data_IF_979644189978
#
_entry.id   IF_979644189978
#
_cell.length_a   1.000
_cell.length_b   1.000
_cell.length_c   1.000
_cell.angle_alpha   90.00
_cell.angle_beta   90.00
_cell.angle_gamma   90.00
#
_symmetry.space_group_name_H-M   'P 1'
#
loop_
_entity.id
_entity.type
_entity.pdbx_description
1 polymer ?
#
# COMPACT_ATOMS: atom_id res chain seq x y z
N UNK A 1 20.22 2.26 -15.96
CA UNK A 1 19.26 1.71 -16.75
C UNK A 1 17.92 2.39 -16.46
N UNK A 2 16.64 2.66 -17.48
CA UNK A 2 15.77 3.03 -17.67
C UNK A 2 14.62 2.05 -17.63
N UNK A 3 13.54 2.02 -16.85
CA UNK A 3 12.75 0.73 -16.48
C UNK A 3 11.29 1.90 -17.12
N UNK A 4 10.46 1.46 -18.27
CA UNK A 4 9.24 2.03 -17.76
C UNK A 4 8.49 1.27 -16.69
N UNK A 5 7.38 2.44 -16.32
CA UNK A 5 6.81 2.47 -15.07
C UNK A 5 5.09 3.40 -14.98
N UNK A 6 4.61 2.47 -14.47
CA UNK A 6 3.07 3.10 -14.77
C UNK A 6 2.56 3.42 -12.78
N UNK A 7 2.40 4.79 -12.61
CA UNK A 7 1.60 4.97 -11.35
C UNK A 7 0.39 5.22 -11.40
N UNK A 8 -0.56 4.84 -10.29
CA UNK A 8 -1.89 4.87 -9.72
C UNK A 8 -2.20 5.25 -8.29
N UNK A 9 -2.88 7.01 -8.35
CA UNK A 9 -2.80 7.51 -7.18
C UNK A 9 -4.32 7.55 -6.83
N UNK A 10 -4.91 7.05 -6.01
CA UNK A 10 -6.53 7.18 -5.25
C UNK A 10 -6.31 7.60 -3.99
N UNK A 11 -7.59 8.32 -3.61
CA UNK A 11 -8.59 7.88 -2.08
C UNK A 11 -8.28 6.73 -2.29
N UNK A 12 -8.66 6.13 -0.57
CA UNK A 12 -9.22 4.53 -0.37
C UNK A 12 -9.92 4.50 0.47
N UNK A 13 -10.63 5.30 1.90
CA UNK A 13 -11.95 5.06 2.09
C UNK A 13 -13.10 5.74 1.44
N UNK A 14 -12.78 7.00 0.71
CA UNK A 14 -13.47 8.01 -0.58
C UNK A 14 -14.38 6.35 -1.20
N UNK A 15 -15.45 6.49 -1.86
CA UNK A 15 -15.86 6.16 -2.63
C UNK A 15 -16.07 6.96 -4.25
N UNK A 16 -16.35 6.17 -5.40
CA UNK A 16 -16.35 6.68 -6.46
C UNK A 16 -16.90 8.19 -6.71
N UNK A 17 -16.31 9.11 -7.07
CA UNK A 17 -16.97 10.73 -7.11
C UNK A 17 -16.34 11.26 -5.66
N UNK A 18 -15.98 10.58 -4.55
CA UNK A 18 -15.37 11.47 -3.68
C UNK A 18 -14.22 12.33 -4.12
N UNK A 19 -13.93 13.43 -3.08
CA UNK A 19 -13.06 14.16 -3.12
C UNK A 19 -11.56 14.28 -3.10
N UNK A 20 -10.93 14.50 -3.75
CA UNK A 20 -9.29 14.32 -4.02
C UNK A 20 -8.47 14.83 -2.59
N UNK A 21 -9.13 16.08 -2.14
CA UNK A 21 -8.35 16.77 -1.00
C UNK A 21 -9.35 16.41 0.23
N UNK A 22 -10.58 15.36 0.33
CA UNK A 22 -10.55 14.92 1.34
C UNK A 22 -9.91 14.19 2.25
N UNK A 23 -10.24 14.32 3.91
CA UNK A 23 -8.64 13.70 4.58
C UNK A 23 -9.36 11.82 4.31
N UNK A 24 -7.99 11.37 4.00
CA UNK A 24 -8.02 9.68 3.75
C UNK A 24 -6.29 9.45 3.94
N UNK A 25 -6.37 7.88 3.63
CA UNK A 25 -4.91 7.77 3.04
C UNK A 25 -5.36 7.67 1.42
N UNK A 26 -4.14 7.64 0.74
CA UNK A 26 -3.98 7.67 -0.26
C UNK A 26 -3.28 6.21 -1.32
N UNK A 27 -4.07 6.21 -1.91
CA UNK A 27 -3.46 4.53 -2.30
C UNK A 27 -1.91 5.36 -3.41
N UNK A 28 -0.98 4.26 -3.67
CA UNK A 28 -0.11 4.93 -4.30
C UNK A 28 0.92 3.60 -4.70
N UNK A 29 0.29 3.37 -5.64
CA UNK A 29 0.36 2.13 -6.65
C UNK A 29 1.26 1.85 -7.78
N UNK A 30 2.77 1.43 -8.11
CA UNK A 30 3.33 1.23 -9.09
C UNK A 30 3.88 0.10 -9.57
N UNK A 31 3.76 -0.02 -10.65
CA UNK A 31 3.78 -1.23 -11.86
C UNK A 31 5.18 -1.09 -12.98
N UNK A 32 6.04 -1.43 -12.62
CA UNK A 32 7.38 -1.62 -13.22
C UNK A 32 7.43 -2.76 -14.34
N UNK A 33 7.67 -2.22 -15.53
CA UNK A 33 7.78 -3.13 -16.70
C UNK A 33 8.93 -3.62 -17.20
N UNK A 34 9.69 -4.67 -15.88
CA UNK A 34 10.58 -5.26 -16.13
C UNK A 34 11.32 -6.17 -16.98
N UNK A 35 12.42 -6.31 -17.00
CA UNK A 35 12.68 -7.59 -18.88
C UNK A 35 12.41 -8.86 -17.82
N UNK A 36 12.19 -8.88 -16.48
CA UNK A 36 11.96 -9.97 -15.83
C UNK A 36 10.34 -10.33 -15.83
N UNK A 37 9.21 -9.81 -16.56
CA UNK A 37 8.12 -9.24 -15.77
C UNK A 37 7.68 -8.13 -14.97
N UNK A 38 6.59 -8.18 -14.97
CA UNK A 38 6.43 -6.92 -13.98
C UNK A 38 5.98 -7.05 -12.83
N UNK A 39 6.64 -5.90 -11.67
CA UNK A 39 7.00 -5.75 -10.39
C UNK A 39 6.22 -5.02 -10.39
N UNK A 40 4.80 -4.82 -9.09
CA UNK A 40 4.02 -4.66 -8.82
C UNK A 40 4.19 -4.15 -7.42
N UNK A 41 4.20 -2.95 -7.20
CA UNK A 41 4.59 -2.15 -5.44
C UNK A 41 3.26 -1.52 -5.04
N UNK A 42 2.48 -1.65 -4.73
CA UNK A 42 0.73 -1.46 -4.24
C UNK A 42 0.73 -1.04 -2.59
N UNK A 43 1.50 0.03 -2.83
CA UNK A 43 1.35 1.13 -1.61
C UNK A 43 0.35 2.18 -0.84
N UNK A 44 0.85 2.82 -0.07
CA UNK A 44 0.28 4.23 0.81
C UNK A 44 0.87 5.20 0.70
N UNK A 45 0.50 6.75 0.84
CA UNK A 45 1.38 7.11 1.01
C UNK A 45 1.37 7.73 2.81
N UNK A 46 1.27 6.08 3.38
CA UNK A 46 1.83 6.02 5.10
C UNK A 46 2.64 5.00 5.33
N UNK A 47 3.49 5.04 6.22
CA UNK A 47 4.22 3.83 6.15
C UNK A 47 3.70 2.56 6.90
N UNK A 48 2.79 2.64 7.73
CA UNK A 48 1.77 1.75 8.05
C UNK A 48 0.25 1.70 7.84
N UNK A 49 -0.54 0.40 7.99
CA UNK A 49 -1.91 0.65 8.21
C UNK A 49 -2.58 0.59 9.73
N UNK A 50 -4.18 0.87 9.23
CA UNK A 50 -4.97 0.77 10.64
C UNK A 50 -4.90 -1.06 11.42
N UNK A 51 -4.37 -1.99 10.90
CA UNK A 51 -5.00 -3.05 10.59
C UNK A 51 -3.53 -3.77 10.35
N UNK A 52 -3.05 -5.24 11.36
CA UNK A 52 -2.12 -6.41 11.15
C UNK A 52 -2.89 -7.65 10.90
N UNK A 53 -4.02 -7.96 11.29
CA UNK A 53 -5.11 -9.05 10.89
C UNK A 53 -6.06 -8.90 9.60
N UNK A 54 -5.93 -9.47 8.82
CA UNK A 54 -6.55 -9.14 7.45
C UNK A 54 -7.99 -9.55 7.55
N UNK A 55 -8.72 -10.71 8.85
CA UNK A 55 -9.69 -10.74 8.94
C UNK A 55 -11.02 -9.98 9.45
N UNK A 56 -9.74 -8.58 9.95
CA UNK A 56 -10.50 -7.41 10.42
C UNK A 56 -10.36 -6.67 9.39
N UNK A 57 -10.16 -7.11 7.83
CA UNK A 57 -10.48 -5.74 6.67
C UNK A 57 -11.89 -5.66 6.87
N UNK A 58 -12.49 -6.72 6.53
CA UNK A 58 -14.09 -6.51 5.69
C UNK A 58 -14.44 -5.64 7.34
N UNK A 59 -14.71 -6.13 8.65
CA UNK A 59 -14.57 -4.62 9.29
C UNK A 59 -14.45 -3.34 9.37
N UNK A 60 -13.16 -2.91 9.25
CA UNK A 60 -12.65 -2.11 8.92
C UNK A 60 -14.00 -0.69 7.83
N UNK A 61 -14.08 -2.08 6.86
CA UNK A 61 -14.48 -1.36 5.65
C UNK A 61 -16.29 -1.09 6.67
N UNK A 62 -16.73 -1.93 7.00
CA UNK A 62 -17.90 -1.56 7.37
C UNK A 62 -18.03 -0.35 8.23
N UNK A 63 -17.03 -0.29 9.12
CA UNK A 63 -17.13 1.07 9.92
C UNK A 63 -17.02 1.97 9.06
N UNK A 64 -15.69 2.15 8.94
CA UNK A 64 -15.30 3.74 7.72
C UNK A 64 -16.45 3.75 6.36
N UNK A 65 -17.42 3.20 5.96
CA UNK A 65 -18.26 2.94 4.63
C UNK A 65 -19.55 3.29 5.52
N UNK A 66 -20.58 2.70 5.24
CA UNK A 66 -22.45 3.33 5.29
C UNK A 66 -22.81 2.62 6.56
N UNK A 67 -23.63 3.16 7.25
CA UNK A 67 -24.41 2.77 8.03
C UNK A 67 -25.62 1.78 7.27
N UNK A 68 -26.33 1.09 7.77
CA UNK A 68 -26.47 -0.40 7.02
C UNK A 68 -28.25 0.28 7.20
N UNK A 69 -28.56 0.87 7.77
CA UNK A 69 -30.26 1.50 8.21
C UNK A 69 -30.39 2.80 7.63
N UNK A 70 -29.23 3.77 7.53
CA UNK A 70 -29.50 5.32 6.91
C UNK A 70 -28.71 4.98 5.91
N UNK A 71 -27.84 4.45 5.18
CA UNK A 71 -26.54 4.46 3.93
C UNK A 71 -26.06 5.85 4.14
N UNK A 72 -25.76 6.39 5.52
CA UNK A 72 -24.93 7.34 5.87
C UNK A 72 -23.60 6.95 6.45
N UNK A 73 -22.57 7.66 6.11
CA UNK A 73 -21.16 7.64 6.92
C UNK A 73 -21.87 7.86 8.32
N UNK A 74 -20.76 7.30 9.02
CA UNK A 74 -21.27 7.39 10.92
C UNK A 74 -20.00 7.77 11.54
N UNK A 75 -19.71 9.27 11.93
CA UNK A 75 -18.62 9.08 12.49
C UNK A 75 -18.53 8.22 14.13
N UNK A 76 -19.70 7.91 14.39
CA UNK A 76 -19.79 6.96 15.58
C UNK A 76 -19.62 5.88 15.62
N UNK A 77 -19.31 4.95 14.49
CA UNK A 77 -19.23 4.00 14.45
C UNK A 77 -17.27 3.79 13.36
N UNK A 78 -17.46 4.53 12.92
CA UNK A 78 -15.51 4.92 12.32
C UNK A 78 -15.13 5.12 13.94
N UNK A 79 -15.45 5.84 14.53
CA UNK A 79 -14.59 5.99 15.97
C UNK A 79 -14.98 5.20 17.06
N UNK A 80 -15.74 4.70 17.22
CA UNK A 80 -16.30 3.34 17.90
C UNK A 80 -14.59 1.63 17.51
N UNK A 81 -14.98 2.07 16.53
CA UNK A 81 -13.82 0.42 15.70
C UNK A 81 -12.23 1.03 15.99
N UNK A 82 -11.88 2.20 15.65
CA UNK A 82 -10.64 2.97 16.30
C UNK A 82 -10.69 2.63 17.32
N UNK A 83 -11.29 3.27 18.32
CA UNK A 83 -11.25 3.22 19.33
C UNK A 83 -11.15 2.00 20.52
N UNK A 84 -11.54 0.87 19.70
CA UNK A 84 -11.79 -0.63 20.30
C UNK A 84 -10.34 -1.66 19.68
N UNK A 85 -9.55 -0.48 18.59
CA UNK A 85 -8.93 -1.15 17.74
C UNK A 85 -7.33 -0.59 18.36
N UNK A 86 -6.24 -0.87 19.49
CA UNK A 86 -5.71 -0.02 20.03
C UNK A 86 -4.43 -0.44 18.73
N UNK A 87 -4.43 -1.26 17.76
CA UNK A 87 -3.28 -1.13 16.76
C UNK A 87 -3.63 0.17 15.66
N UNK A 88 -4.68 0.32 15.55
CA UNK A 88 -5.06 0.77 14.43
C UNK A 88 -4.28 3.06 14.95
N UNK A 89 -3.88 2.95 16.43
CA UNK A 89 -3.76 4.22 16.89
C UNK A 89 -2.29 5.10 16.03
N UNK A 90 -1.48 4.02 15.57
CA UNK A 90 -0.37 4.82 14.54
C UNK A 90 -0.95 5.49 13.05
N UNK A 91 -1.43 4.29 12.57
CA UNK A 91 -2.42 5.36 11.39
C UNK A 91 -3.30 6.13 11.60
N UNK A 92 -3.93 6.00 12.78
CA UNK A 92 -5.36 6.92 12.91
C UNK A 92 -4.22 8.54 13.26
N UNK A 93 -3.62 8.13 14.25
CA UNK A 93 -2.46 9.82 14.04
C UNK A 93 -1.84 10.49 13.12
N UNK A 94 -1.45 9.65 12.28
CA UNK A 94 -1.30 9.98 10.76
C UNK A 94 -1.86 10.59 10.23
N UNK A 95 -3.40 10.17 10.08
CA UNK A 95 -4.90 10.13 8.98
C UNK A 95 -5.18 11.61 10.00
N UNK A 96 -4.77 11.87 11.32
CA UNK A 96 -5.20 12.88 11.64
C UNK A 96 -4.43 13.99 12.04
N UNK A 97 -3.17 14.02 11.56
CA UNK A 97 -1.89 14.80 11.12
C UNK A 97 -2.48 15.71 10.51
N UNK A 98 -1.30 16.82 10.24
CA UNK A 98 -1.45 18.04 9.39
C UNK A 98 -1.02 17.01 7.44
N UNK A 99 -0.47 15.41 7.57
CA UNK A 99 -0.38 14.54 6.58
C UNK A 99 -1.80 13.99 6.30
N UNK A 100 -2.76 14.14 6.77
CA UNK A 100 -4.15 13.44 5.88
C UNK A 100 -4.62 13.76 5.13
N UNK A 101 -4.18 15.62 4.48
CA UNK A 101 -4.98 15.71 3.63
C UNK A 101 -3.45 16.68 2.64
N UNK A 102 -2.53 15.66 1.72
CA UNK A 102 -1.40 16.13 1.15
C UNK A 102 -2.38 17.44 0.40
N UNK A 103 -1.51 17.87 -0.17
CA UNK A 103 -1.78 19.64 -1.01
C UNK A 103 -2.15 18.62 -2.69
N UNK A 104 -1.40 17.88 -2.72
CA UNK A 104 -1.68 17.18 -3.99
C UNK A 104 -1.03 15.81 -4.02
N UNK A 105 -1.27 15.09 -4.37
CA UNK A 105 -0.31 13.86 -5.37
C UNK A 105 0.91 13.75 -5.45
N UNK A 106 1.30 15.17 -6.08
CA UNK A 106 3.11 15.55 -6.02
C UNK A 106 3.62 15.50 -5.02
N UNK A 107 2.75 16.03 -3.71
CA UNK A 107 3.47 16.59 -2.08
C UNK A 107 3.23 15.45 -1.41
N UNK A 108 3.34 14.40 -1.62
CA UNK A 108 3.22 13.26 -0.92
C UNK A 108 4.45 11.86 -1.05
N UNK A 109 4.61 11.43 0.38
CA UNK A 109 5.36 10.03 -0.08
C UNK A 109 5.25 8.86 -0.52
N UNK A 110 5.35 7.68 -0.56
CA UNK A 110 4.91 6.71 -0.73
C UNK A 110 5.47 5.19 0.14
N UNK A 111 5.01 4.53 0.44
CA UNK A 111 5.33 3.65 1.20
C UNK A 111 4.99 1.78 0.92
N UNK A 112 5.94 1.19 0.66
CA UNK A 112 5.17 -0.47 0.74
C UNK A 112 4.48 -0.61 1.41
N UNK A 113 4.60 -0.15 3.25
CA UNK A 113 3.99 -0.77 4.71
C UNK A 113 4.16 -1.77 4.71
N UNK A 114 4.58 -2.84 4.01
CA UNK A 114 4.60 -3.93 4.19
C UNK A 114 6.14 -5.03 3.90
N UNK A 115 6.92 -5.66 4.98
CA UNK A 115 7.87 -6.21 4.63
C UNK A 115 7.96 -6.83 3.68
N UNK A 116 8.84 -6.78 2.27
CA UNK A 116 9.48 -7.70 1.82
C UNK A 116 10.50 -8.30 2.01
N UNK A 117 10.69 -9.18 1.18
CA UNK A 117 12.43 -9.80 1.12
C UNK A 117 12.71 -9.55 -0.26
N UNK A 118 14.38 -9.17 0.07
CA UNK A 118 15.34 -9.31 -1.36
C UNK A 118 15.78 -10.96 -0.80
N UNK A 119 16.79 -11.33 -2.18
CA UNK A 119 17.41 -12.38 -2.18
C UNK A 119 18.51 -12.44 -2.86
N UNK A 120 19.85 -12.31 -2.67
CA UNK A 120 20.54 -12.02 -3.41
C UNK A 120 21.24 -13.73 -4.44
N UNK A 121 22.16 -13.15 -4.83
CA UNK A 121 22.92 -14.12 -6.10
C UNK A 121 23.40 -15.67 -5.14
N UNK A 122 23.35 -15.21 -3.78
CA UNK A 122 24.36 -16.35 -3.18
C UNK A 122 23.16 -17.27 -2.25
N UNK A 123 21.42 -17.00 -2.67
CA UNK A 123 20.68 -17.57 -1.96
C UNK A 123 20.18 -17.11 -0.49
N UNK A 124 20.75 -15.62 0.13
CA UNK A 124 20.49 -15.13 0.58
C UNK A 124 19.44 -14.16 1.01
N UNK A 125 18.67 -14.01 2.30
CA UNK A 125 17.32 -13.40 2.22
C UNK A 125 17.81 -12.31 3.29
N UNK A 126 17.41 -11.14 2.84
CA UNK A 126 17.30 -9.80 3.39
C UNK A 126 15.67 -9.74 3.51
N UNK A 127 15.22 -9.08 4.73
CA UNK A 127 14.34 -8.07 4.98
C UNK A 127 14.27 -6.46 4.28
N UNK A 128 12.85 -6.39 3.48
CA UNK A 128 12.79 -4.82 2.85
C UNK A 128 11.80 -4.20 3.16
N UNK A 129 11.83 -2.86 3.08
CA UNK A 129 10.88 -1.92 3.03
C UNK A 129 10.97 -0.79 1.80
N UNK A 130 9.72 -0.90 1.28
CA UNK A 130 10.70 0.19 0.45
C UNK A 130 9.80 1.47 0.86
N UNK A 131 10.84 2.65 0.30
CA UNK A 131 9.80 3.92 0.68
C UNK A 131 10.11 5.02 -0.72
N UNK A 132 9.41 5.63 -0.82
CA UNK A 132 9.20 6.76 -2.53
C UNK A 132 9.29 8.23 -1.40
N UNK A 133 10.13 8.57 -1.89
CA UNK A 133 10.61 10.49 -1.03
C UNK A 133 10.19 11.14 -1.96
N UNK A 134 9.48 11.90 -1.92
CA UNK A 134 8.82 13.09 -3.11
C UNK A 134 9.68 13.99 -3.07
N UNK A 135 10.32 14.73 -4.09
CA UNK A 135 11.55 15.31 -4.45
C UNK A 135 10.75 17.15 -4.63
N UNK A 136 9.67 17.33 -4.26
CA UNK A 136 8.73 17.80 -4.37
C UNK A 136 7.94 18.95 -3.23
N UNK A 137 9.08 18.21 -2.49
CA UNK A 137 8.75 18.57 -0.75
C UNK A 137 7.29 17.74 -0.54
N UNK A 138 6.97 18.09 0.93
CA UNK A 138 5.86 17.73 1.61
C UNK A 138 4.99 19.00 1.78
N UNK A 139 3.72 18.98 0.94
CA UNK A 139 2.80 20.42 1.42
C UNK A 139 1.69 19.35 1.72
N UNK A 140 1.18 20.42 3.01
CA UNK A 140 -0.59 19.79 3.44
C UNK A 140 -1.81 20.55 3.43
N UNK A 141 -2.61 20.30 3.53
CA UNK A 141 -3.93 21.36 3.51
C UNK A 141 -4.42 21.59 4.71
N UNK A 142 -4.93 22.55 5.41
CA UNK A 142 -5.80 22.50 6.82
C UNK A 142 -7.22 22.03 6.46
N UNK A 143 -7.85 21.54 7.16
CA UNK A 143 -9.51 21.52 7.34
C UNK A 143 -10.12 22.57 6.08
N UNK A 144 -9.77 24.18 6.55
CA UNK A 144 -10.18 24.81 6.02
C UNK A 144 -10.13 25.40 4.68
N UNK A 145 -8.57 24.62 4.57
CA UNK A 145 -8.15 24.99 2.81
C UNK A 145 -8.81 23.89 2.03
N UNK A 146 -8.49 22.65 2.30
CA UNK A 146 -9.35 21.70 1.52
C UNK A 146 -10.82 21.68 1.51
N UNK A 147 -11.68 22.30 2.80
CA UNK A 147 -13.29 22.94 1.88
C UNK A 147 -13.72 23.48 0.99
N UNK A 148 -12.11 24.61 1.14
CA UNK A 148 -12.26 25.75 -0.01
C UNK A 148 -11.85 24.78 -1.27
N UNK A 149 -10.80 24.33 -1.51
CA UNK A 149 -10.35 23.61 -2.83
C UNK A 149 -11.46 22.52 -2.82
N UNK A 150 -12.24 21.24 -2.22
CA UNK A 150 -13.32 21.22 -2.88
C UNK A 150 -14.32 21.69 -3.18
N UNK A 151 -14.63 22.62 -2.63
CA UNK A 151 -15.87 23.71 -3.00
C UNK A 151 -15.66 24.08 -4.75
N UNK A 152 -14.21 24.58 -5.01
CA UNK A 152 -13.81 24.67 -6.50
C UNK A 152 -13.74 23.73 -7.38
N UNK A 153 -13.15 22.68 -6.93
CA UNK A 153 -12.04 21.63 -7.73
C UNK A 153 -12.13 20.40 -6.84
N UNK A 154 -13.32 19.14 -7.22
CA UNK A 154 -13.93 18.11 -6.42
C UNK A 154 -12.38 17.12 -6.59
N UNK A 155 -11.87 17.46 -8.10
CA UNK A 155 -10.95 16.61 -8.62
C UNK A 155 -9.29 17.29 -8.98
N UNK A 156 -9.21 18.23 -8.14
CA UNK A 156 -8.31 18.92 -7.55
C UNK A 156 -6.55 18.24 -7.54
N UNK A 157 -6.68 16.99 -7.18
CA UNK A 157 -5.32 16.62 -7.26
C UNK A 157 -4.78 15.85 -8.41
N UNK A 158 -5.78 15.08 -9.02
CA UNK A 158 -5.84 14.62 -9.78
C UNK A 158 -5.34 15.76 -11.55
N UNK A 159 -6.46 16.94 -11.49
CA UNK A 159 -5.93 18.34 -12.05
C UNK A 159 -4.81 18.61 -12.21
N UNK A 160 -4.06 18.80 -10.50
CA UNK A 160 -2.67 19.12 -10.61
C UNK A 160 -1.64 18.20 -11.23
N UNK A 161 -2.08 17.66 -10.98
CA UNK A 161 -0.67 15.75 -11.61
C UNK A 161 -1.22 15.77 -13.08
N UNK A 162 -2.09 15.79 -13.75
CA UNK A 162 -2.30 15.76 -15.07
C UNK A 162 -1.78 17.28 -15.74
N UNK A 163 -2.06 17.98 -15.47
CA UNK A 163 -1.52 19.74 -15.86
C UNK A 163 0.17 19.80 -15.86
N UNK A 164 0.47 19.25 -14.50
CA UNK A 164 1.92 19.33 -14.40
C UNK A 164 2.84 18.14 -15.29
N UNK A 165 2.39 17.27 -15.32
CA UNK A 165 2.64 16.48 -16.72
C UNK A 165 2.80 17.43 -17.97
N UNK A 166 1.55 17.91 -18.90
CA UNK A 166 1.13 19.08 -19.68
C UNK A 166 2.32 19.69 -20.08
N UNK A 167 2.34 20.56 -18.84
CA UNK A 167 3.80 21.48 -18.73
C UNK A 167 5.06 21.32 -18.44
N UNK A 168 5.00 19.94 -17.93
CA UNK A 168 6.31 19.46 -18.41
C UNK A 168 7.10 19.54 -17.48
N UNK A 169 6.66 19.91 -16.14
CA UNK A 169 6.63 20.05 -14.73
C UNK A 169 6.61 18.81 -13.93
N UNK A 170 7.57 18.03 -14.14
CA UNK A 170 7.59 16.12 -14.05
C UNK A 170 8.02 15.74 -13.03
N UNK A 171 6.82 15.21 -12.10
CA UNK A 171 7.23 15.10 -10.70
C UNK A 171 8.03 13.48 -10.35
N UNK A 172 8.75 13.78 -9.15
CA UNK A 172 10.10 12.78 -9.42
C UNK A 172 9.98 12.63 -8.01
N UNK A 173 10.18 10.91 -7.39
CA UNK A 173 10.48 10.56 -6.05
C UNK A 173 11.77 9.51 -6.40
N UNK A 174 12.48 9.85 -4.87
CA UNK A 174 14.00 8.86 -4.72
C UNK A 174 12.84 7.56 -4.29
N UNK A 175 13.37 6.29 -5.27
CA UNK A 175 13.17 5.05 -4.40
C UNK A 175 14.58 4.98 -3.37
N UNK A 176 14.26 4.56 -1.97
CA UNK A 176 15.02 4.37 -0.80
C UNK A 176 14.39 3.26 -0.57
N UNK A 177 15.22 2.08 -0.07
CA UNK A 177 14.69 1.21 0.95
C UNK A 177 15.74 1.17 2.04
N UNK A 178 14.88 0.28 3.04
CA UNK A 178 15.52 0.02 4.90
C UNK A 178 15.64 -1.50 4.31
N UNK A 179 17.11 -2.15 4.70
CA UNK A 179 17.27 -3.34 4.82
C UNK A 179 17.69 -3.78 6.01
N UNK A 180 17.16 -5.27 6.40
CA UNK A 180 17.54 -5.60 7.57
C UNK A 180 18.03 -7.36 7.50
N UNK A 181 19.22 -7.69 7.64
CA UNK A 181 19.73 -9.06 8.03
C UNK A 181 18.34 -9.57 8.37
N UNK A 182 18.30 -10.96 7.97
CA UNK A 182 17.37 -12.07 8.16
C UNK A 182 17.21 -12.23 10.00
N UNK A 183 18.55 -12.57 10.03
CA UNK A 183 19.01 -12.88 11.69
C UNK A 183 18.44 -11.93 12.68
N UNK A 184 17.96 -10.63 12.49
CA UNK A 184 17.85 -9.65 12.99
C UNK A 184 16.40 -9.79 13.59
N UNK A 185 15.40 -10.24 12.94
CA UNK A 185 14.05 -10.00 12.59
C UNK A 185 14.00 -10.80 13.95
N UNK A 186 14.83 -11.72 14.55
CA UNK A 186 14.01 -12.08 16.20
C UNK A 186 15.01 -11.01 17.27
N UNK A 187 15.83 -10.19 16.64
CA UNK A 187 16.22 -9.43 17.88
C UNK A 187 15.89 -7.90 18.34
N UNK A 188 14.90 -7.74 17.16
CA UNK A 188 14.54 -6.34 17.17
C UNK A 188 13.06 -6.02 18.45
N UNK A 189 12.45 -4.95 18.98
CA UNK A 189 12.10 -5.03 19.96
C UNK A 189 10.43 -4.83 19.68
N UNK A 190 10.29 -4.66 18.28
CA UNK A 190 9.17 -4.38 17.82
C UNK A 190 9.13 -5.84 16.73
N UNK A 191 7.66 -5.97 16.09
CA UNK A 191 7.22 -7.41 15.58
C UNK A 191 7.90 -7.14 13.62
N UNK A 192 8.79 -7.37 13.33
CA UNK A 192 9.55 -6.76 12.07
C UNK A 192 8.53 -7.01 10.72
N UNK A 193 7.06 -7.77 10.73
CA UNK A 193 6.64 -8.44 9.70
C UNK A 193 5.16 -7.28 10.44
N UNK A 194 4.90 -6.60 11.38
CA UNK A 194 3.54 -5.91 12.33
C UNK A 194 3.66 -5.06 10.72
N UNK A 195 2.18 -4.97 10.46
CA UNK A 195 1.96 -3.66 9.32
C UNK A 195 1.60 -2.18 10.06
N UNK A 196 1.35 -2.35 11.43
CA UNK A 196 1.05 -1.18 12.22
C UNK A 196 2.43 -0.51 12.80
N UNK A 197 3.66 -1.13 12.44
CA UNK A 197 4.95 -0.92 12.72
C UNK A 197 5.81 -0.08 11.79
N UNK A 198 7.07 0.84 12.66
CA UNK A 198 7.52 1.14 11.35
C UNK A 198 8.92 0.66 11.62
N UNK A 199 10.65 0.33 10.94
CA UNK A 199 11.75 0.26 11.46
C UNK A 199 12.11 1.46 11.51
N UNK A 200 13.03 1.59 12.90
CA UNK A 200 13.71 3.13 13.17
C UNK A 200 14.46 3.56 12.08
N UNK A 201 14.75 4.69 11.33
CA UNK A 201 15.79 4.81 10.77
C UNK A 201 17.06 4.81 11.23
N UNK A 202 17.05 5.26 12.26
CA UNK A 202 18.70 4.88 13.04
C UNK A 202 19.00 3.67 13.29
N UNK A 203 18.22 2.34 13.37
CA UNK A 203 18.56 0.94 13.19
C UNK A 203 18.60 0.71 11.84
N UNK A 204 18.20 1.45 10.74
CA UNK A 204 17.83 0.53 9.30
C UNK A 204 17.95 1.89 8.91
N UNK A 205 19.18 2.63 8.36
CA UNK A 205 18.82 3.51 7.29
C UNK A 205 18.15 3.49 5.88
N UNK A 206 17.70 5.08 5.43
CA UNK A 206 16.95 5.12 4.35
C UNK A 206 18.23 4.54 3.54
N UNK A 207 18.45 4.00 2.26
CA UNK A 207 19.62 3.69 1.14
C UNK A 207 18.86 3.63 -0.09
N UNK A 208 19.32 5.22 -0.55
CA UNK A 208 18.48 5.77 -2.41
C UNK A 208 19.46 4.64 -3.05
N UNK A 209 18.26 3.68 -4.12
CA UNK A 209 18.86 3.01 -4.71
C UNK A 209 18.29 3.25 -6.19
N UNK A 210 17.00 4.45 -6.30
CA UNK A 210 16.76 4.82 -7.76
C UNK A 210 15.99 5.94 -7.62
N UNK A 211 15.32 6.19 -8.93
CA UNK A 211 14.51 7.77 -8.96
C UNK A 211 13.65 7.53 -9.90
N UNK A 212 12.10 7.82 -9.48
CA UNK A 212 11.31 7.80 -11.00
C UNK A 212 10.45 8.93 -11.28
N UNK A 213 10.40 9.09 -12.30
CA UNK A 213 9.60 10.46 -12.86
C UNK A 213 8.24 10.62 -13.91
N UNK A 214 7.44 11.08 -13.26
CA UNK A 214 6.36 10.91 -14.34
C UNK A 214 6.29 12.13 -15.08
N UNK A 215 6.34 11.78 -16.43
CA UNK A 215 7.13 12.10 -17.39
C UNK A 215 5.40 11.91 -18.84
N UNK A 216 4.62 10.88 -18.85
CA UNK A 216 3.71 11.19 -19.59
C UNK A 216 2.31 11.02 -19.19
N UNK A 217 1.43 11.32 -19.76
CA UNK A 217 -0.27 11.10 -18.97
C UNK A 217 -0.67 9.80 -20.14
N UNK A 218 -2.16 9.29 -19.59
CA UNK A 218 -2.32 8.34 -20.24
C UNK A 218 -3.09 8.78 -21.53
N UNK A 219 -3.36 7.97 -22.68
CA UNK A 219 -4.01 9.03 -23.79
C UNK A 219 -5.99 8.52 -23.58
N UNK A 220 -6.18 7.65 -22.94
CA UNK A 220 -7.12 7.02 -22.25
C UNK A 220 -7.34 6.49 -21.27
N UNK A 221 -7.84 7.17 -20.18
CA UNK A 221 -8.07 6.90 -19.28
C UNK A 221 -9.01 5.35 -18.74
N UNK A 222 -9.71 5.69 -19.59
CA UNK A 222 -10.24 3.99 -19.25
C UNK A 222 -9.44 2.70 -19.76
N UNK A 223 -8.92 3.01 -20.61
CA UNK A 223 -7.61 1.99 -20.94
C UNK A 223 -6.15 1.63 -20.13
N UNK A 224 -6.22 2.82 -20.27
CA UNK A 224 -5.25 2.70 -19.14
C UNK A 224 -4.76 2.79 -17.56
N UNK A 225 -5.49 3.02 -17.43
CA UNK A 225 -5.95 4.00 -15.73
C UNK A 225 -7.08 2.97 -15.34
N UNK A 226 -8.53 2.93 -16.02
CA UNK A 226 -9.44 2.07 -14.89
C UNK A 226 -9.40 0.85 -14.91
N UNK A 227 -8.85 0.12 -15.87
CA UNK A 227 -8.68 -1.16 -16.62
C UNK A 227 -6.96 -1.52 -16.12
N UNK A 228 -6.05 -0.49 -15.71
CA UNK A 228 -4.78 -1.48 -14.39
C UNK A 228 -5.54 -2.17 -13.42
N UNK A 229 -4.66 -3.15 -13.41
CA UNK A 229 -4.37 -3.82 -12.37
C UNK A 229 -3.30 -3.95 -11.70
N UNK A 230 -3.32 -4.25 -10.58
CA UNK A 230 -2.46 -4.17 -9.32
C UNK A 230 -1.94 -5.55 -9.06
N UNK A 231 -1.32 -6.33 -8.24
CA UNK A 231 -0.97 -7.52 -7.35
C UNK A 231 0.26 -7.33 -6.69
N UNK A 232 0.07 -7.62 -5.98
CA UNK A 232 1.66 -7.94 -4.35
C UNK A 232 1.96 -8.90 -4.86
N UNK A 233 1.41 -9.98 -5.29
CA UNK A 233 2.03 -10.84 -5.85
C UNK A 233 2.58 -10.97 -7.08
N UNK A 234 2.52 -10.29 -7.90
CA UNK A 234 3.60 -9.36 -9.47
C UNK A 234 4.73 -9.30 -8.91
N UNK A 235 5.71 -10.29 -8.55
CA UNK A 235 7.22 -10.06 -8.15
C UNK A 235 8.09 -10.77 -8.98
N UNK A 236 9.32 -10.06 -9.05
CA UNK A 236 10.49 -10.59 -10.29
C UNK A 236 11.47 -11.17 -9.14
N UNK A 237 12.57 -12.09 -9.91
CA UNK A 237 13.48 -12.62 -9.32
C UNK A 237 14.31 -11.94 -8.65
N UNK A 238 14.10 -12.45 -7.09
CA UNK A 238 15.22 -11.22 -6.30
C UNK A 238 14.65 -10.14 -5.23
N UNK A 239 12.88 -11.10 -5.69
CA UNK A 239 12.24 -10.12 -4.85
C UNK A 239 11.32 -10.94 -4.11
N UNK A 240 11.11 -11.11 -2.95
CA UNK A 240 9.99 -11.89 -2.38
C UNK A 240 9.09 -11.27 -1.27
N UNK A 241 8.29 -12.21 -0.83
CA UNK A 241 7.29 -11.96 0.55
C UNK A 241 7.95 -12.11 1.67
N UNK A 242 7.14 -11.66 2.83
CA UNK A 242 7.46 -12.23 3.89
C UNK A 242 6.18 -13.04 5.37
N UNK A 243 6.61 -12.84 6.13
CA UNK A 243 5.28 -13.67 6.82
C UNK A 243 4.30 -12.92 7.23
N UNK A 244 4.62 -11.69 7.15
CA UNK A 244 3.49 -10.61 7.12
C UNK A 244 1.84 -10.98 6.62
N UNK A 245 1.25 -11.30 7.80
CA UNK A 245 -0.01 -11.75 7.32
C UNK A 245 -1.06 -11.07 6.87
N UNK A 246 -0.49 -9.77 6.74
CA UNK A 246 -1.57 -8.70 5.60
C UNK A 246 -1.30 -8.67 4.35
N UNK A 247 0.05 -8.90 4.16
CA UNK A 247 0.76 -8.72 2.75
C UNK A 247 0.14 -10.86 2.51
N UNK A 248 0.13 -11.69 2.78
CA UNK A 248 -0.03 -13.06 3.00
C UNK A 248 -1.44 -13.02 2.33
N UNK A 249 -2.13 -12.18 3.31
CA UNK A 249 -3.81 -12.48 2.28
C UNK A 249 -3.59 -11.24 0.90
N UNK A 250 -3.17 -10.45 1.28
CA UNK A 250 -3.29 -9.82 -0.19
C UNK A 250 -3.02 -10.28 -1.60
N UNK A 251 -2.16 -11.41 -1.42
CA UNK A 251 -1.53 -11.72 -2.55
C UNK A 251 -2.93 -12.77 -3.00
N UNK A 252 -3.69 -13.35 -2.84
CA UNK A 252 -4.77 -13.86 -2.92
C UNK A 252 -5.91 -12.93 -3.27
N UNK A 253 -6.15 -12.00 -2.39
CA UNK A 253 -6.99 -11.08 -2.72
C UNK A 253 -7.27 -10.22 -4.01
N UNK A 254 -6.23 -9.57 -4.47
CA UNK A 254 -6.16 -8.60 -5.24
C UNK A 254 -6.51 -9.76 -7.05
N UNK A 255 -5.78 -10.63 -7.16
CA UNK A 255 -6.25 -11.27 -8.53
C UNK A 255 -7.19 -12.34 -8.22
N UNK A 256 -8.29 -12.40 -6.80
CA UNK A 256 -9.64 -12.69 -7.09
C UNK A 256 -10.26 -11.50 -7.35
N UNK A 257 -10.32 -9.97 -6.59
CA UNK A 257 -11.17 -9.09 -7.26
C UNK A 257 -10.61 -8.72 -8.65
N UNK A 258 -9.37 -8.68 -9.36
CA UNK A 258 -9.06 -8.29 -10.73
C UNK A 258 -9.92 -9.31 -12.01
N UNK A 259 -10.27 -10.43 -11.29
CA UNK A 259 -10.94 -11.76 -12.29
C UNK A 259 -12.32 -11.18 -11.97
N UNK A 260 -13.25 -10.89 -11.08
CA UNK A 260 -14.53 -9.82 -10.71
C UNK A 260 -14.44 -8.94 -11.33
N UNK A 261 -13.69 -7.94 -11.23
CA UNK A 261 -14.09 -6.68 -11.71
C UNK A 261 -13.26 -6.40 -13.62
N UNK A 262 -12.47 -7.16 -13.77
CA UNK A 262 -11.83 -7.18 -15.15
C UNK A 262 -12.14 -8.32 -16.26
N UNK A 263 -12.59 -9.37 -15.72
CA UNK A 263 -12.42 -10.94 -16.33
C UNK A 263 -11.10 -11.25 -15.97
N UNK A 264 -11.24 -12.68 -16.47
CA UNK A 264 -10.28 -14.03 -16.39
C UNK A 264 -9.30 -13.84 -17.27
N UNK A 265 -9.14 -12.44 -18.19
CA UNK A 265 -7.74 -12.23 -18.91
C UNK A 265 -7.66 -11.15 -18.25
N UNK A 266 -7.34 -10.64 -17.32
CA UNK A 266 -7.10 -9.05 -17.03
C UNK A 266 -5.81 -8.81 -17.41
N UNK A 267 -4.91 -9.96 -17.40
CA UNK A 267 -3.63 -9.86 -17.34
C UNK A 267 -3.47 -9.22 -18.68
N UNK A 268 -4.04 -9.86 -19.48
CA UNK A 268 -3.46 -9.70 -21.38
C UNK A 268 -4.12 -7.91 -21.95
N UNK A 269 -4.47 -7.21 -20.68
CA UNK A 269 -4.86 -6.16 -21.09
C UNK A 269 -3.73 -5.15 -20.89
N UNK A 270 -3.54 -4.61 -21.97
CA UNK A 270 -2.32 -3.80 -22.53
C UNK A 270 -1.43 -3.06 -21.35
N UNK A 271 -2.19 -2.59 -20.82
CA UNK A 271 -1.36 -1.85 -19.47
C UNK A 271 -1.41 -2.71 -18.23
N UNK A 272 -1.44 -3.90 -18.42
CA UNK A 272 -1.63 -4.90 -17.31
C UNK A 272 -0.43 -5.78 -17.64
N UNK A 273 -0.21 -6.15 -18.88
CA UNK A 273 0.43 -7.34 -19.73
C UNK A 273 1.99 -6.84 -19.54
N UNK A 274 3.06 -7.98 -19.61
CA UNK A 274 4.32 -7.96 -19.11
C UNK A 274 4.53 -7.29 -21.05
N UNK A 275 5.73 -6.56 -20.46
CA UNK A 275 6.36 -6.31 -22.31
C UNK A 275 8.00 -7.17 -22.40
N UNK A 276 7.80 -7.74 -22.20
CA UNK A 276 9.14 -8.93 -22.31
C UNK A 276 8.13 -10.11 -22.45
N UNK A 277 9.37 -10.89 -23.13
CA UNK A 277 8.39 -12.24 -23.11
C UNK A 277 8.50 -13.18 -22.03
N UNK A 278 7.77 -13.38 -21.04
CA UNK A 278 7.83 -13.89 -19.62
C UNK A 278 6.82 -15.18 -19.88
N UNK A 279 7.46 -16.34 -19.74
CA UNK A 279 6.21 -17.60 -19.58
C UNK A 279 5.11 -17.64 -18.73
N UNK A 280 3.93 -17.90 -18.78
CA UNK A 280 3.05 -17.26 -17.73
C UNK A 280 2.27 -18.97 -18.05
N UNK A 281 1.79 -19.37 -16.80
CA UNK A 281 0.91 -20.42 -16.29
C UNK A 281 -0.69 -19.98 -16.59
N UNK A 282 -0.63 -18.44 -17.20
CA UNK A 282 -2.11 -17.98 -17.31
C UNK A 282 -2.48 -18.29 -18.64
N UNK A 283 -3.86 -19.57 -18.92
CA UNK A 283 -4.00 -19.95 -20.17
C UNK A 283 -5.11 -20.06 -20.18
N UNK A 284 -6.11 -20.40 -21.45
CA UNK A 284 -7.62 -20.65 -21.40
C UNK A 284 -7.89 -19.09 -20.72
N UNK A 285 -9.19 -19.56 -20.52
CA UNK A 285 -9.98 -18.52 -19.72
C UNK A 285 -11.03 -17.52 -21.06
N UNK A 286 -12.39 -17.41 -21.17
CA UNK A 286 -13.55 -16.66 -21.77
C UNK A 286 -12.52 -15.42 -22.22
N UNK A 287 -12.58 -14.93 -23.88
CA UNK A 287 -12.46 -13.88 -23.96
C UNK A 287 -10.94 -13.95 -24.38
N UNK A 288 -10.35 -14.77 -24.69
CA UNK A 288 -8.90 -15.04 -25.00
C UNK A 288 -9.22 -15.13 -26.42
N UNK A 289 -7.68 -13.56 -26.42
CA UNK A 289 -7.86 -13.44 -28.49
C UNK A 289 -6.37 -13.42 -29.04
N UNK A 290 -5.49 -14.14 -27.74
CA UNK A 290 -4.07 -14.46 -28.56
C UNK A 290 -4.20 -15.70 -28.70
N UNK A 291 -2.56 -15.82 -29.05
CA UNK A 291 -2.14 -17.66 -29.00
C UNK A 291 -2.25 -18.77 -27.92
N UNK A 292 -2.57 -18.04 -26.76
CA UNK A 292 -2.89 -19.26 -25.95
C UNK A 292 -1.34 -19.58 -25.03
N UNK A 293 -0.15 -19.54 -25.59
CA UNK A 293 0.70 -20.08 -25.34
C UNK A 293 1.02 -21.14 -26.16
N UNK A 294 0.40 -20.99 -27.29
CA UNK A 294 0.83 -21.85 -28.75
C UNK A 294 -0.33 -23.76 -28.20
N UNK A 295 0.31 -24.58 -28.65
CA UNK A 295 -0.87 -26.00 -28.56
C UNK A 295 0.02 -26.89 -27.86
N UNK A 296 1.72 -26.60 -27.58
CA UNK A 296 2.59 -27.51 -26.60
C UNK A 296 1.75 -27.85 -25.33
N UNK A 297 1.98 -29.01 -24.47
CA UNK A 297 1.95 -29.43 -23.36
C UNK A 297 2.15 -28.47 -22.48
N UNK A 298 1.63 -28.66 -21.15
CA UNK A 298 1.89 -27.12 -20.13
C UNK A 298 1.75 -27.74 -18.56
N UNK A 299 2.11 -29.11 -19.17
CA UNK A 299 2.50 -29.68 -16.92
C UNK A 299 3.98 -29.89 -16.98
N UNK A 300 4.62 -30.38 -15.86
CA UNK A 300 5.46 -30.39 -15.20
C UNK A 300 5.87 -31.67 -14.17
N UNK A 301 6.35 -32.64 -14.36
CA UNK A 301 7.45 -32.99 -15.49
C UNK A 301 6.65 -33.22 -16.92
N UNK A 302 7.43 -33.00 -18.14
CA UNK A 302 7.38 -33.22 -19.36
C UNK A 302 8.13 -33.98 -19.90
N UNK A 303 7.89 -34.35 -21.57
CA UNK A 303 9.14 -35.27 -22.22
C UNK A 303 9.16 -33.99 -23.39
N UNK A 304 8.58 -32.80 -23.38
CA UNK A 304 7.99 -32.28 -24.35
C UNK A 304 9.54 -30.93 -24.40
N UNK A 305 10.10 -30.65 -23.72
CA UNK A 305 11.31 -29.88 -23.36
C UNK A 305 10.14 -28.37 -23.14
N UNK A 306 8.89 -28.13 -22.83
CA UNK A 306 8.42 -26.89 -22.99
C UNK A 306 8.06 -25.76 -21.38
N UNK A 307 7.65 -26.68 -20.74
CA UNK A 307 7.73 -26.19 -19.22
C UNK A 307 8.91 -26.86 -18.83
N UNK A 308 9.39 -26.59 -17.73
CA UNK A 308 10.90 -26.43 -16.87
C UNK A 308 10.76 -26.12 -15.49
N UNK A 309 10.89 -26.58 -14.53
CA UNK A 309 11.05 -26.04 -13.17
C UNK A 309 12.60 -24.95 -13.46
N UNK A 310 12.63 -23.96 -12.74
CA UNK A 310 13.78 -23.01 -12.43
C UNK A 310 14.38 -22.82 -11.35
N UNK A 311 15.41 -24.15 -11.23
CA UNK A 311 15.84 -24.41 -9.84
C UNK A 311 16.78 -23.01 -9.67
N UNK A 312 17.47 -22.09 -10.39
CA UNK A 312 18.19 -21.26 -9.89
C UNK A 312 17.55 -19.67 -9.33
N UNK A 313 16.08 -20.16 -9.45
CA UNK A 313 15.18 -18.83 -8.66
C UNK A 313 14.76 -19.38 -7.53
N UNK A 314 14.88 -20.87 -6.98
CA UNK A 314 14.84 -21.72 -5.68
C UNK A 314 14.62 -20.47 -4.48
N UNK A 315 13.88 -20.24 -3.93
CA UNK A 315 14.06 -19.20 -3.20
C UNK A 315 14.76 -20.21 -1.52
N UNK A 316 15.51 -19.59 -0.46
CA UNK A 316 15.68 -20.23 0.68
C UNK A 316 14.74 -20.34 1.32
N UNK A 317 14.71 -21.52 2.09
CA UNK A 317 13.28 -22.20 3.16
C UNK A 317 13.55 -21.32 3.99
N UNK A 318 12.05 -20.31 4.69
CA UNK A 318 11.99 -20.02 5.97
C UNK A 318 12.45 -20.69 7.14
N UNK A 319 12.99 -20.14 8.25
CA UNK A 319 13.36 -21.14 9.73
C UNK A 319 12.14 -21.19 10.19
N UNK A 320 11.25 -22.15 10.30
CA UNK A 320 10.12 -21.99 10.95
C UNK A 320 10.12 -23.11 12.18
N UNK A 321 10.11 -22.61 13.86
CA UNK A 321 10.23 -23.09 14.64
C UNK A 321 8.72 -23.33 15.59
N UNK A 322 8.79 -24.25 16.60
CA UNK A 322 7.29 -24.35 17.07
C UNK A 322 6.02 -24.84 16.01
N UNK A 323 4.56 -25.33 16.56
CA UNK A 323 3.64 -25.37 15.75
C UNK A 323 3.37 -24.55 14.97
N UNK A 324 2.93 -24.98 13.68
CA UNK A 324 2.14 -24.22 12.24
C UNK A 324 0.77 -24.13 13.09
N UNK A 325 0.43 -23.15 13.44
CA UNK A 325 -0.93 -22.86 13.48
C UNK A 325 -1.48 -21.27 13.38
N UNK A 326 -2.62 -21.11 14.02
CA UNK A 326 -3.03 -19.95 14.17
C UNK A 326 -1.72 -18.86 15.16
N UNK A 327 -1.74 -18.08 14.49
CA UNK A 327 -0.75 -17.09 15.32
C UNK A 327 -1.75 -15.72 16.06
N UNK A 328 -1.63 -15.59 17.34
CA UNK A 328 -2.27 -14.12 17.75
C UNK A 328 -1.72 -13.29 18.18
N UNK A 329 -1.31 -12.13 17.66
CA UNK A 329 -0.48 -11.21 17.88
C UNK A 329 -0.85 -10.57 19.09
N UNK A 330 -2.34 -10.86 19.87
CA UNK A 330 -2.16 -10.30 20.92
C UNK A 330 -1.77 -10.81 22.31
N UNK A 331 -0.98 -11.99 22.03
CA UNK A 331 -0.18 -12.70 23.15
C UNK A 331 1.66 -12.25 22.72
N UNK A 332 1.68 -11.73 21.36
CA UNK A 332 3.48 -11.68 20.97
C UNK A 332 3.62 -10.53 21.18
N UNK A 333 2.63 -9.71 20.76
CA UNK A 333 3.26 -7.95 20.83
C UNK A 333 1.93 -7.00 21.43
N UNK A 334 1.85 -6.71 22.53
CA UNK A 334 0.79 -5.80 23.15
C UNK A 334 0.99 -4.21 23.12
N UNK A 335 2.46 -3.87 22.85
CA UNK A 335 2.87 -2.36 22.49
C UNK A 335 2.19 -1.92 21.19
N UNK A 336 0.98 -1.18 21.33
CA UNK A 336 0.53 -0.27 20.33
C UNK A 336 0.64 1.02 20.92
N UNK A 337 1.19 1.36 21.71
CA UNK A 337 1.38 3.12 21.81
C UNK A 337 3.07 3.70 21.98
N UNK A 338 4.26 2.85 21.87
CA UNK A 338 5.01 3.65 21.97
C UNK A 338 5.41 4.14 21.02
N UNK A 339 5.22 3.58 19.26
CA UNK A 339 5.37 4.23 18.21
C UNK A 339 4.72 5.60 18.09
N UNK A 340 3.06 5.37 17.91
CA UNK A 340 2.74 6.45 18.06
C UNK A 340 3.43 7.95 18.89
N UNK A 341 3.83 7.27 20.15
CA UNK A 341 4.00 8.42 20.79
C UNK A 341 5.36 8.87 20.69
N UNK A 342 6.41 7.97 19.96
CA UNK A 342 7.64 8.58 19.07
C UNK A 342 7.34 9.30 18.06
N UNK A 343 5.94 9.08 17.28
CA UNK A 343 5.79 10.34 16.26
C UNK A 343 5.26 11.41 16.52
N UNK A 344 4.32 11.29 17.87
CA UNK A 344 4.02 12.52 18.65
C UNK A 344 5.15 13.70 19.08
N UNK A 345 6.19 12.62 19.57
CA UNK A 345 6.77 13.52 20.29
C UNK A 345 7.98 14.16 18.83
N UNK A 346 7.79 13.88 17.85
CA UNK A 346 8.70 14.13 16.72
C UNK A 346 8.03 15.18 16.05
N UNK A 347 6.97 15.53 16.36
CA UNK A 347 6.20 16.86 15.77
C UNK A 347 6.54 18.11 16.30
N UNK A 348 6.21 19.00 15.76
CA UNK A 348 6.66 20.47 15.82
C UNK A 348 5.24 21.15 16.69
N UNK A 349 5.08 21.95 17.74
CA UNK A 349 4.13 22.43 18.04
C UNK A 349 2.67 22.71 17.31
N UNK A 350 2.86 23.21 16.34
CA UNK A 350 1.60 23.63 15.16
C UNK A 350 1.27 22.20 14.58
N UNK A 351 2.31 20.76 14.51
CA UNK A 351 1.46 19.70 14.08
C UNK A 351 0.83 19.33 15.34
N UNK A 352 1.23 19.52 16.76
CA UNK A 352 0.73 18.46 17.51
C UNK A 352 -0.82 19.38 17.77
N UNK A 353 -0.97 20.99 17.78
CA UNK A 353 -1.98 21.68 17.80
C UNK A 353 -3.01 21.15 16.61
N UNK A 354 -2.66 20.65 15.65
CA UNK A 354 -3.04 20.27 13.99
C UNK A 354 -3.64 18.83 14.34
N UNK A 355 -3.02 18.33 14.98
CA UNK A 355 -3.25 16.93 15.43
C UNK A 355 -4.77 16.29 16.12
N UNK A 356 -4.73 17.49 17.03
CA UNK A 356 -5.52 17.96 18.51
C UNK A 356 -7.16 18.48 17.76
N UNK A 357 -6.87 19.28 16.85
CA UNK A 357 -8.14 19.93 16.48
C UNK A 357 -9.07 19.12 15.00
N UNK A 358 -7.44 18.61 14.16
CA UNK A 358 -8.49 17.44 13.60
C UNK A 358 -8.71 16.44 13.93
N UNK A 359 -8.62 15.87 15.46
CA UNK A 359 -9.17 14.71 15.98
C UNK A 359 -10.60 15.11 16.82
N UNK A 360 -10.58 16.33 17.39
CA UNK A 360 -11.68 16.59 17.96
C UNK A 360 -12.92 16.86 16.69
N UNK A 361 -12.59 17.75 15.36
CA UNK A 361 -13.25 18.32 14.29
C UNK A 361 -13.77 16.74 14.24
N UNK A 362 -13.50 15.66 13.84
CA UNK A 362 -13.64 14.52 13.15
C UNK A 362 -14.22 13.69 13.89
N UNK A 363 -14.25 14.11 15.16
CA UNK A 363 -14.93 12.66 16.27
C UNK A 363 -16.54 14.01 17.25
N UNK A 364 -16.88 15.23 16.16
CA UNK A 364 -18.11 16.11 16.72
C UNK A 364 -18.98 15.25 16.85
N UNK A 365 -19.58 14.07 16.27
CA UNK A 365 -20.82 13.40 16.31
C UNK A 365 -21.17 12.61 16.84
N UNK A 366 -19.65 11.94 17.02
CA UNK A 366 -19.53 10.55 17.91
C UNK A 366 -20.42 11.12 19.31
N UNK A 367 -21.01 9.63 20.08
CA UNK A 367 -21.03 9.56 21.18
C UNK A 367 -20.27 9.60 22.32
N UNK A 368 -21.04 9.95 23.27
CA UNK A 368 -19.31 10.77 24.19
C UNK A 368 -18.84 9.48 24.88
N UNK A 369 -19.17 8.67 24.98
CA UNK A 369 -18.63 7.33 25.82
C UNK A 369 -17.66 6.49 25.03
N UNK A 370 -17.70 6.81 23.43
CA UNK A 370 -16.45 6.63 22.72
C UNK A 370 -15.61 7.91 22.44
N UNK A 371 -15.95 9.24 23.06
CA UNK A 371 -14.74 10.03 22.83
C UNK A 371 -14.11 10.25 24.33
N UNK A 372 -15.08 9.75 25.13
CA UNK A 372 -14.30 9.26 26.55
C UNK A 372 -13.18 8.46 26.22
N UNK A 373 -13.43 7.28 25.75
CA UNK A 373 -12.59 5.95 25.49
C UNK A 373 -11.27 6.44 25.07
N UNK A 374 -11.31 7.44 23.64
CA UNK A 374 -10.28 7.69 23.17
C UNK A 374 -9.61 8.60 24.07
N UNK A 375 -9.68 8.99 24.85
CA UNK A 375 -8.99 10.19 26.30
C UNK A 375 -8.27 9.59 27.13
N UNK A 376 -9.23 8.38 27.56
CA UNK A 376 -8.44 7.36 28.29
C UNK A 376 -7.41 6.51 28.24
N UNK A 377 -7.55 6.10 26.72
CA UNK A 377 -6.50 5.33 26.07
C UNK A 377 -5.25 5.94 25.87
N UNK A 378 -5.31 7.10 25.62
CA UNK A 378 -4.25 8.33 25.43
C UNK A 378 -2.79 8.74 26.07
N UNK A 379 -3.84 8.21 27.48
CA UNK A 379 -3.09 8.47 28.49
C UNK A 379 -2.19 7.32 29.21
#
# INVERSE_FOLDING_TARGET
>A
KQTPMFARFTTVAGERGAADAERDIRGFALKFYTEEGNWDMVGNNTPVFFLRDPRKFPDLNKAVKRDPRTNLRSTTYNWDFWTLLPEALHQVTIVMSDRGIPKSYRHMHGFSSHTYSFINANNERFWVKFHFRTQQGIENLTNSEAAQVIADDRESNQRDLYEAIERQDFPKWKMCVQIMPETDAEKVPYHPFDLTKVWPHGDYPLIEVGEFELNKNPENFFLDVEQSAFAPSNLVPGISVSPDRMLQARLFNYADAQRYRLGSNYQQIPVNAARCPVHSNHRDGQGRSDDNYGSLPHYEPNSFGQWQEQPQFKEPPLKITGDADFWDFREDDSDYFSQPRALFNLMKDSQKQALFNNTAAAMGDALDFIKYRLCTRQK
#
